data_IF_828371141609
#
_entry.id   IF_828371141609
#
_cell.length_a   1.000
_cell.length_b   1.000
_cell.length_c   1.000
_cell.angle_alpha   90.00
_cell.angle_beta   90.00
_cell.angle_gamma   90.00
#
_symmetry.space_group_name_H-M   'P 1'
#
loop_
_entity.id
_entity.type
_entity.pdbx_description
1 polymer ?
#
# COMPACT_ATOMS: atom_id res chain seq x y z
N UNK A 1 2.91 -9.03 -54.45
CA UNK A 1 2.35 -9.01 -53.48
C UNK A 1 3.31 -8.91 -52.25
N UNK A 2 2.53 -8.20 -51.17
CA UNK A 2 3.66 -7.15 -50.20
C UNK A 2 4.29 -7.59 -49.31
N UNK A 3 5.38 -7.53 -48.70
CA UNK A 3 6.34 -8.14 -47.92
C UNK A 3 5.64 -6.74 -46.73
N UNK A 4 4.85 -7.36 -45.61
CA UNK A 4 4.78 -6.04 -44.54
C UNK A 4 5.81 -6.18 -43.88
N UNK A 5 6.98 -5.93 -43.29
CA UNK A 5 7.72 -6.36 -42.30
C UNK A 5 6.92 -5.30 -40.68
N UNK A 6 6.64 -5.92 -40.15
CA UNK A 6 6.11 -5.40 -38.71
C UNK A 6 7.44 -5.32 -37.80
N UNK A 7 7.33 -3.73 -37.69
CA UNK A 7 8.50 -3.33 -36.52
C UNK A 7 7.79 -3.14 -35.25
N UNK A 8 8.59 -4.38 -34.33
CA UNK A 8 7.85 -4.66 -32.98
C UNK A 8 8.61 -3.06 -32.41
N UNK A 9 7.93 -1.93 -31.86
CA UNK A 9 8.67 -1.05 -31.16
C UNK A 9 8.46 -1.69 -29.74
N UNK A 10 9.41 -2.08 -28.86
CA UNK A 10 9.49 -2.15 -27.68
C UNK A 10 9.86 -0.82 -27.26
N UNK A 11 8.48 0.11 -26.63
CA UNK A 11 8.64 0.53 -25.47
C UNK A 11 9.11 0.39 -24.30
N UNK A 12 10.45 0.31 -24.22
CA UNK A 12 10.79 0.21 -22.64
C UNK A 12 10.46 1.54 -21.54
N UNK A 13 9.40 1.27 -21.16
CA UNK A 13 8.86 1.96 -20.37
C UNK A 13 10.02 1.54 -18.74
N UNK A 14 11.53 2.14 -18.22
CA UNK A 14 11.89 1.53 -17.14
C UNK A 14 11.28 2.31 -16.11
N UNK A 15 10.70 1.74 -15.14
CA UNK A 15 10.49 1.67 -13.88
C UNK A 15 11.42 2.41 -13.66
N UNK A 16 11.92 3.67 -12.87
CA UNK A 16 13.10 4.28 -12.19
C UNK A 16 12.02 4.46 -11.35
N UNK A 17 12.28 3.43 -10.00
CA UNK A 17 11.93 3.74 -8.34
C UNK A 17 12.79 4.80 -7.76
N UNK A 18 11.72 5.75 -6.92
CA UNK A 18 12.25 6.79 -6.80
C UNK A 18 13.01 6.05 -5.31
N UNK A 19 14.28 6.13 -5.29
CA UNK A 19 15.18 5.68 -4.43
C UNK A 19 15.93 6.70 -4.28
N UNK A 20 15.94 7.44 -2.80
CA UNK A 20 16.90 8.24 -2.44
C UNK A 20 18.63 8.20 -3.25
N UNK A 21 18.88 8.47 -4.04
CA UNK A 21 20.27 8.69 -4.66
C UNK A 21 20.96 9.47 -3.55
N UNK A 22 21.34 8.55 -2.85
CA UNK A 22 22.84 9.01 -2.34
C UNK A 22 24.19 10.12 -3.28
N UNK A 23 25.25 11.26 -3.10
CA UNK A 23 25.27 12.08 -3.87
C UNK A 23 25.83 11.78 -4.59
N UNK A 24 25.79 11.56 -6.08
CA UNK A 24 26.88 11.79 -7.10
C UNK A 24 27.38 13.25 -7.14
N UNK A 25 28.04 13.49 -6.81
CA UNK A 25 28.68 14.50 -7.50
C UNK A 25 29.33 14.14 -8.37
N UNK A 26 29.30 14.54 -9.79
CA UNK A 26 29.98 15.08 -10.61
C UNK A 26 29.24 15.48 -11.92
N UNK A 27 28.38 15.75 -11.91
CA UNK A 27 27.49 16.20 -13.31
C UNK A 27 28.62 16.64 -14.16
N UNK A 28 28.58 16.23 -15.50
CA UNK A 28 29.31 17.15 -16.75
C UNK A 28 29.05 18.52 -16.61
N UNK A 29 29.57 19.18 -17.23
CA UNK A 29 29.80 20.63 -17.55
C UNK A 29 28.27 20.88 -18.13
N UNK A 30 28.30 20.27 -19.68
CA UNK A 30 26.73 20.25 -20.01
C UNK A 30 25.89 19.60 -19.40
N UNK A 31 25.99 18.74 -18.56
CA UNK A 31 24.28 18.38 -17.74
C UNK A 31 24.39 19.53 -16.74
N UNK A 32 24.76 20.37 -16.54
CA UNK A 32 24.50 21.33 -14.93
C UNK A 32 23.90 22.36 -16.11
N UNK A 33 24.37 22.57 -17.46
CA UNK A 33 24.07 23.68 -18.36
C UNK A 33 22.39 23.05 -18.75
N UNK A 34 22.12 22.09 -18.90
CA UNK A 34 20.96 21.43 -19.11
C UNK A 34 19.82 21.37 -17.97
N UNK A 35 20.29 20.77 -16.90
CA UNK A 35 19.81 21.01 -15.58
C UNK A 35 19.35 22.58 -15.25
N UNK A 36 20.52 23.68 -15.05
CA UNK A 36 20.43 25.39 -15.01
C UNK A 36 19.13 25.80 -16.18
N UNK A 37 19.01 25.10 -17.22
CA UNK A 37 17.78 25.30 -17.54
C UNK A 37 16.17 25.11 -17.54
N UNK A 38 16.08 23.63 -17.70
CA UNK A 38 15.47 23.18 -17.00
C UNK A 38 14.87 23.93 -16.12
N UNK A 39 15.61 24.03 -14.58
CA UNK A 39 15.29 24.24 -13.47
C UNK A 39 14.60 25.83 -13.86
N UNK A 40 15.26 26.83 -14.62
CA UNK A 40 14.59 28.18 -15.19
C UNK A 40 13.16 28.06 -16.05
N UNK A 41 13.00 26.88 -16.54
CA UNK A 41 11.99 26.51 -16.80
C UNK A 41 10.82 26.33 -16.15
N UNK A 42 10.59 25.43 -15.07
CA UNK A 42 10.08 25.43 -13.98
C UNK A 42 9.83 26.28 -12.83
N UNK A 43 10.92 27.09 -12.91
CA UNK A 43 10.85 28.17 -11.99
C UNK A 43 9.80 29.06 -12.42
N UNK A 44 10.02 29.11 -13.69
CA UNK A 44 8.94 29.96 -14.95
C UNK A 44 7.92 29.84 -14.68
N UNK A 45 7.28 28.05 -14.67
CA UNK A 45 6.05 28.09 -14.53
C UNK A 45 5.41 28.43 -13.50
N UNK A 46 6.09 27.69 -12.29
CA UNK A 46 5.39 28.20 -10.63
C UNK A 46 5.22 29.39 -10.37
N UNK A 47 6.33 30.30 -10.73
CA UNK A 47 5.31 32.10 -11.25
C UNK A 47 4.63 32.20 -11.53
N UNK A 48 4.09 31.25 -12.34
CA UNK A 48 2.73 31.74 -13.26
C UNK A 48 1.59 31.13 -12.64
N UNK A 49 2.00 29.92 -12.19
CA UNK A 49 0.93 29.30 -11.22
C UNK A 49 0.69 30.13 -9.86
N UNK A 50 1.96 29.96 -9.36
CA UNK A 50 1.33 31.12 -8.07
C UNK A 50 0.96 32.07 -8.05
N UNK A 51 0.80 32.98 -9.11
CA UNK A 51 0.30 34.05 -9.37
C UNK A 51 -1.56 33.96 -9.68
N UNK A 52 -1.90 32.61 -10.32
CA UNK A 52 -3.05 32.32 -10.71
C UNK A 52 -3.60 32.39 -9.08
N UNK A 53 -3.03 31.40 -8.45
CA UNK A 53 -3.69 30.63 -7.34
C UNK A 53 -3.87 31.86 -6.18
N UNK A 54 -2.83 32.77 -6.52
CA UNK A 54 -2.96 34.56 -5.44
C UNK A 54 -4.64 34.74 -6.00
N UNK A 55 -4.81 35.15 -7.57
CA UNK A 55 -6.05 35.22 -8.16
C UNK A 55 -7.25 34.74 -7.43
N UNK A 56 -7.21 33.33 -7.20
CA UNK A 56 -8.49 32.82 -7.13
C UNK A 56 -8.46 32.39 -5.50
N UNK A 57 -7.63 32.49 -4.96
CA UNK A 57 -7.40 32.92 -3.60
C UNK A 57 -8.06 34.53 -3.01
N UNK A 58 -7.75 35.04 -3.79
CA UNK A 58 -8.49 36.88 -3.67
C UNK A 58 -9.94 36.83 -3.98
N UNK A 59 -10.44 35.82 -4.90
CA UNK A 59 -11.93 35.34 -5.24
C UNK A 59 -12.39 34.45 -4.59
N UNK A 60 -12.15 33.82 -3.68
CA UNK A 60 -12.74 32.87 -2.38
C UNK A 60 -12.80 31.48 -3.33
N UNK A 61 -11.88 31.45 -4.43
CA UNK A 61 -11.82 30.41 -4.28
C UNK A 61 -10.55 29.12 -4.02
N UNK A 62 -10.96 28.66 -3.02
CA UNK A 62 -10.01 27.19 -3.04
C UNK A 62 -10.13 25.97 -3.68
N UNK A 63 -8.98 25.38 -4.18
CA UNK A 63 -9.33 23.86 -4.58
C UNK A 63 -7.92 22.90 -3.71
N UNK A 64 -8.76 21.65 -3.19
CA UNK A 64 -7.96 21.15 -2.78
C UNK A 64 -6.95 20.04 -3.95
N UNK A 65 -6.13 19.38 -3.92
CA UNK A 65 -5.45 18.55 -5.10
C UNK A 65 -4.97 17.14 -4.64
N UNK A 66 -5.91 15.84 -5.09
CA UNK A 66 -5.86 14.91 -4.51
C UNK A 66 -3.93 14.97 -5.74
N UNK A 67 -3.29 14.19 -5.19
CA UNK A 67 -1.80 13.64 -5.40
C UNK A 67 -2.16 12.24 -6.73
N UNK A 68 -1.70 12.14 -7.69
CA UNK A 68 -1.69 11.35 -8.78
C UNK A 68 -0.33 11.09 -9.57
N UNK A 69 -0.62 9.93 -10.28
CA UNK A 69 1.24 9.31 -10.81
C UNK A 69 1.41 8.17 -9.11
N UNK A 70 2.61 7.81 -8.84
CA UNK A 70 3.32 7.24 -8.26
C UNK A 70 2.98 7.18 -6.77
N UNK A 71 1.72 7.73 -6.25
CA UNK A 71 1.39 7.54 -4.94
C UNK A 71 0.29 6.96 -4.59
N UNK A 72 0.00 5.98 -3.64
CA UNK A 72 -1.23 5.65 -3.60
C UNK A 72 -2.35 6.43 -3.12
N UNK A 73 -3.34 6.47 -4.37
CA UNK A 73 -4.30 7.36 -3.74
C UNK A 73 -5.20 6.18 -2.61
N UNK A 74 -5.85 7.32 -2.00
CA UNK A 74 -6.71 7.21 -1.14
C UNK A 74 -7.81 6.49 -1.18
N UNK A 75 -8.40 5.40 -1.04
CA UNK A 75 -9.27 4.65 -1.00
C UNK A 75 -11.09 5.58 -0.69
N UNK A 76 -10.90 6.39 0.04
CA UNK A 76 -12.06 7.07 0.55
C UNK A 76 -11.87 8.82 -0.35
N UNK A 77 -11.34 8.56 -1.47
CA UNK A 77 -11.28 9.69 -2.20
C UNK A 77 -12.84 10.59 -2.19
N UNK A 78 -13.84 9.71 -2.13
CA UNK A 78 -15.01 10.04 -2.67
C UNK A 78 -15.65 10.64 -1.20
N UNK A 79 -15.56 9.87 -0.23
CA UNK A 79 -15.86 10.47 1.15
C UNK A 79 -15.47 11.94 1.41
N UNK A 80 -13.76 12.15 1.02
CA UNK A 80 -12.98 13.43 1.16
C UNK A 80 -13.76 14.16 0.53
N UNK A 81 -14.17 14.28 -0.52
CA UNK A 81 -14.82 15.23 -1.72
C UNK A 81 -16.15 16.01 -0.96
N UNK A 82 -17.45 14.71 -0.67
CA UNK A 82 -18.17 15.06 -0.61
C UNK A 82 -18.29 15.55 1.49
N UNK A 83 -16.99 15.57 1.91
CA UNK A 83 -16.64 16.42 2.91
C UNK A 83 -16.22 17.91 2.63
N UNK A 84 -15.09 17.97 2.21
CA UNK A 84 -14.49 19.38 1.05
C UNK A 84 -15.34 20.42 0.73
N UNK A 85 -16.47 19.70 0.18
CA UNK A 85 -17.49 20.83 -0.53
C UNK A 85 -18.39 21.05 0.22
N UNK A 86 -18.46 20.70 1.33
CA UNK A 86 -19.15 21.43 2.45
C UNK A 86 -19.00 22.93 3.13
N UNK A 87 -17.34 22.97 2.62
CA UNK A 87 -16.51 24.47 2.70
C UNK A 87 -16.36 25.21 1.54
N UNK A 88 -16.91 25.11 0.68
CA UNK A 88 -16.83 25.26 -0.79
C UNK A 88 -15.66 25.28 -1.35
N UNK A 89 -14.73 23.95 -1.07
CA UNK A 89 -13.17 23.71 -1.51
C UNK A 89 -13.59 22.93 -2.62
N UNK A 90 -12.74 23.24 -3.95
CA UNK A 90 -12.76 22.57 -4.95
C UNK A 90 -11.80 21.73 -5.36
N UNK A 91 -12.59 20.39 -6.11
CA UNK A 91 -11.24 18.86 -5.89
C UNK A 91 -10.75 19.26 -7.57
N UNK A 92 -9.09 19.32 -7.26
CA UNK A 92 -8.87 19.00 -8.65
C UNK A 92 -7.64 18.40 -8.03
N UNK A 93 -6.54 17.65 -9.27
CA UNK A 93 -5.47 16.32 -9.28
C UNK A 93 -3.94 17.26 -9.47
N UNK A 94 -3.28 16.72 -9.06
CA UNK A 94 -1.88 17.00 -8.92
C UNK A 94 -0.80 16.02 -9.61
N UNK A 95 -0.21 16.06 -10.53
CA UNK A 95 0.78 14.98 -11.04
C UNK A 95 2.31 15.24 -10.48
N UNK A 96 2.76 14.15 -10.19
CA UNK A 96 4.34 14.28 -9.58
C UNK A 96 5.22 13.45 -10.09
N UNK A 97 6.69 14.27 -10.34
CA UNK A 97 7.33 13.45 -11.52
C UNK A 97 8.58 13.51 -10.50
N UNK A 98 9.30 12.53 -10.77
CA UNK A 98 10.78 12.53 -10.17
C UNK A 98 11.45 12.90 -10.44
N UNK A 99 11.78 13.42 -11.56
CA UNK A 99 12.91 14.69 -12.23
C UNK A 99 12.76 15.74 -12.30
N UNK A 100 12.13 16.43 -11.62
CA UNK A 100 11.61 17.47 -11.44
C UNK A 100 12.01 17.87 -9.96
N UNK A 101 12.51 19.24 -9.41
CA UNK A 101 12.63 19.58 -7.97
C UNK A 101 11.21 19.61 -7.64
N UNK A 102 11.39 19.07 -6.62
CA UNK A 102 9.56 18.90 -5.69
C UNK A 102 9.03 20.27 -5.26
N UNK A 103 10.00 21.32 -4.99
CA UNK A 103 10.00 22.52 -4.34
C UNK A 103 9.32 23.33 -5.88
N UNK A 104 9.48 23.06 -7.39
CA UNK A 104 9.42 23.75 -8.00
C UNK A 104 8.33 23.38 -9.31
N UNK A 105 7.44 21.75 -8.15
CA UNK A 105 6.14 21.33 -9.04
C UNK A 105 5.38 21.87 -8.09
N UNK A 106 3.48 21.57 -8.86
CA UNK A 106 2.42 21.82 -8.66
C UNK A 106 2.43 23.01 -7.06
N UNK A 107 3.12 24.53 -8.25
CA UNK A 107 3.49 25.54 -6.86
C UNK A 107 2.01 25.85 -6.78
N UNK A 108 0.76 25.79 -7.91
CA UNK A 108 -0.57 26.43 -7.41
C UNK A 108 -1.34 25.83 -6.45
N UNK A 109 -1.06 24.10 -6.35
CA UNK A 109 -1.51 23.22 -5.80
C UNK A 109 -0.68 23.28 -3.93
N UNK A 110 0.57 23.93 -3.69
CA UNK A 110 0.85 24.22 -2.71
C UNK A 110 0.37 25.64 -2.11
N UNK A 111 0.49 26.70 -3.14
CA UNK A 111 -0.40 28.01 -2.65
C UNK A 111 -1.66 27.74 -2.59
N UNK A 112 -2.64 26.80 -2.90
CA UNK A 112 -3.57 26.38 -2.14
C UNK A 112 -4.14 25.59 -0.72
N UNK A 113 -2.99 24.79 -0.69
CA UNK A 113 -2.57 23.82 0.33
C UNK A 113 -2.29 24.64 1.45
N UNK A 114 -1.52 25.88 1.75
CA UNK A 114 -0.96 26.56 2.29
C UNK A 114 -2.59 27.80 2.64
N UNK A 115 -3.27 28.22 1.83
CA UNK A 115 -4.44 29.17 2.06
C UNK A 115 -5.17 28.24 2.85
N UNK A 116 -5.70 26.70 2.47
CA UNK A 116 -6.09 26.35 3.61
C UNK A 116 -6.43 25.98 5.02
N UNK A 117 -5.04 25.84 4.98
CA UNK A 117 -4.33 25.19 6.41
C UNK A 117 -4.14 26.99 7.19
N UNK A 118 -4.12 27.78 6.42
CA UNK A 118 -4.36 29.54 6.59
C UNK A 118 -5.60 29.76 7.78
N UNK A 119 -6.60 29.20 6.60
CA UNK A 119 -8.05 29.76 7.14
C UNK A 119 -8.68 28.69 8.02
N UNK A 120 -8.40 27.62 8.18
CA UNK A 120 -8.95 26.17 8.70
C UNK A 120 -8.18 25.64 9.44
N UNK A 121 -7.08 25.65 9.73
CA UNK A 121 -5.87 25.22 10.59
C UNK A 121 -4.86 24.50 10.17
N UNK A 122 -3.84 23.80 10.38
CA UNK A 122 -2.89 23.08 9.62
C UNK A 122 -3.36 21.66 9.88
N UNK A 123 -4.34 21.21 10.69
CA UNK A 123 -4.61 19.55 11.08
C UNK A 123 -6.46 19.43 9.93
N UNK A 124 -6.75 20.76 9.08
CA UNK A 124 -8.31 20.51 8.88
C UNK A 124 -8.01 19.31 7.98
N UNK A 125 -7.24 19.26 6.29
CA UNK A 125 -7.28 18.44 6.10
C UNK A 125 -7.11 16.88 6.43
N UNK A 126 -6.15 16.64 7.32
CA UNK A 126 -5.90 15.39 8.28
C UNK A 126 -6.94 14.65 9.03
N UNK A 127 -8.04 15.74 9.37
CA UNK A 127 -9.41 15.47 10.83
C UNK A 127 -9.76 15.36 9.34
N UNK A 128 -10.61 15.68 8.39
CA UNK A 128 -11.29 15.29 7.42
C UNK A 128 -11.16 14.26 6.56
N UNK A 129 -9.93 14.12 6.58
CA UNK A 129 -9.12 12.48 5.97
C UNK A 129 -9.69 11.44 7.04
N UNK A 130 -9.10 11.36 7.90
CA UNK A 130 -9.74 10.73 9.15
C UNK A 130 -11.51 10.36 9.05
N UNK A 131 -12.07 11.50 9.12
CA UNK A 131 -13.67 11.34 8.60
C UNK A 131 -13.84 10.29 7.39
N UNK A 132 -13.46 10.92 6.96
CA UNK A 132 -13.72 10.33 5.24
C UNK A 132 -13.01 8.86 5.51
N UNK A 133 -11.90 8.25 5.93
CA UNK A 133 -11.63 6.89 6.05
C UNK A 133 -12.84 5.98 6.76
N UNK A 134 -13.19 6.94 8.09
CA UNK A 134 -14.29 6.14 8.82
C UNK A 134 -15.47 6.25 7.65
N UNK A 135 -16.11 6.80 7.18
CA UNK A 135 -17.42 6.68 6.29
C UNK A 135 -16.58 5.93 5.44
N UNK A 136 -15.77 5.81 4.71
CA UNK A 136 -15.56 4.94 3.53
C UNK A 136 -15.71 3.41 4.37
N UNK A 137 -15.39 2.59 5.64
CA UNK A 137 -15.44 1.57 6.02
C UNK A 137 -17.15 1.38 6.27
N UNK A 138 -18.07 2.11 7.31
CA UNK A 138 -19.04 2.41 6.88
C UNK A 138 -20.04 2.21 6.08
N UNK A 139 -19.73 2.78 4.49
CA UNK A 139 -20.40 3.02 3.27
C UNK A 139 -19.56 1.84 2.49
N UNK A 140 -18.64 0.74 3.45
CA UNK A 140 -18.61 -0.98 2.19
C UNK A 140 -18.52 -1.94 3.29
N UNK A 141 -19.71 -1.68 4.38
CA UNK A 141 -19.56 -2.80 4.90
C UNK A 141 -19.59 -4.33 4.93
N UNK A 142 -19.21 -4.66 3.47
CA UNK A 142 -19.56 -6.42 3.03
C UNK A 142 -17.88 -6.42 2.23
N UNK A 143 -17.20 -4.86 2.08
CA UNK A 143 -15.97 -5.39 1.24
C UNK A 143 -14.96 -6.02 2.39
N UNK A 144 -14.43 -7.32 1.36
CA UNK A 144 -13.12 -8.13 2.10
C UNK A 144 -12.05 -6.83 2.25
N UNK A 145 -11.63 -6.59 3.42
CA UNK A 145 -9.84 -5.48 3.58
C UNK A 145 -8.60 -6.61 3.36
N UNK A 146 -7.99 -6.00 2.60
CA UNK A 146 -6.56 -6.68 2.64
C UNK A 146 -5.93 -6.31 4.07
N UNK A 147 -5.12 -7.86 4.47
CA UNK A 147 -4.49 -7.41 6.01
C UNK A 147 -3.73 -6.15 6.59
N UNK A 148 -3.34 -5.20 5.30
CA UNK A 148 -2.47 -4.37 6.00
C UNK A 148 -3.64 -3.06 5.70
N UNK A 149 -4.77 -3.07 5.15
CA UNK A 149 -5.72 -1.93 5.19
C UNK A 149 -6.50 -1.97 6.44
N UNK A 150 -6.04 -3.20 7.38
CA UNK A 150 -6.78 -3.09 8.56
C UNK A 150 -6.14 -2.54 9.56
N UNK A 151 -6.53 -1.80 10.93
CA UNK A 151 -5.84 -1.82 12.18
C UNK A 151 -4.63 -2.42 12.65
N UNK A 152 -3.34 -2.17 12.94
CA UNK A 152 -2.50 -2.56 13.84
C UNK A 152 -2.91 -3.83 14.60
N UNK A 153 -3.86 -4.19 14.83
CA UNK A 153 -3.74 -5.55 15.81
C UNK A 153 -3.54 -6.44 15.83
N UNK A 154 -3.31 -7.74 16.40
CA UNK A 154 -2.89 -9.29 16.12
C UNK A 154 -4.40 -9.61 15.72
N UNK A 155 -4.92 -10.76 14.98
CA UNK A 155 -6.36 -11.35 14.86
C UNK A 155 -5.79 -12.67 15.05
N UNK A 156 -4.15 -13.03 15.95
CA UNK A 156 -4.34 -14.19 16.47
C UNK A 156 -4.42 -13.83 17.90
N UNK A 157 -5.12 -14.81 18.84
CA UNK A 157 -5.64 -14.64 19.85
C UNK A 157 -4.65 -14.88 21.27
N UNK A 158 -3.69 -15.59 21.04
CA UNK A 158 -2.38 -15.42 21.49
C UNK A 158 -1.46 -14.40 21.86
N UNK A 159 -1.39 -13.32 20.83
CA UNK A 159 -0.81 -12.43 20.63
C UNK A 159 -0.97 -11.37 21.69
N UNK A 160 -0.22 -10.27 22.05
CA UNK A 160 0.17 -9.42 22.63
C UNK A 160 0.26 -8.22 22.16
N UNK A 161 0.86 -8.05 20.50
CA UNK A 161 0.89 -6.84 19.57
C UNK A 161 0.97 -7.57 18.14
N UNK A 162 0.92 -6.59 17.44
CA UNK A 162 0.63 -6.82 15.99
C UNK A 162 2.11 -7.83 15.42
N UNK A 163 3.44 -7.36 15.79
CA UNK A 163 4.33 -8.06 15.62
C UNK A 163 4.59 -9.32 15.95
N UNK A 164 3.67 -10.18 17.10
CA UNK A 164 3.42 -11.32 17.60
C UNK A 164 2.83 -12.13 16.23
N UNK A 165 2.24 -11.53 16.04
CA UNK A 165 1.49 -12.40 14.59
C UNK A 165 2.58 -13.17 13.78
N UNK A 166 3.00 -12.54 13.24
CA UNK A 166 4.30 -13.40 12.88
C UNK A 166 5.38 -13.91 13.44
N UNK A 167 4.79 -14.68 14.40
CA UNK A 167 5.93 -15.43 15.31
C UNK A 167 5.07 -16.58 15.89
N UNK A 168 4.22 -16.13 16.87
CA UNK A 168 3.21 -17.23 17.67
C UNK A 168 2.74 -18.29 17.12
N UNK A 169 1.69 -18.02 15.79
CA UNK A 169 0.94 -18.72 15.37
C UNK A 169 2.03 -19.94 14.65
N UNK A 170 3.15 -19.44 14.06
CA UNK A 170 4.06 -20.70 13.56
C UNK A 170 4.53 -21.50 15.28
N UNK A 171 4.65 -20.80 15.79
CA UNK A 171 5.50 -22.43 16.89
C UNK A 171 3.89 -22.50 17.49
N UNK A 172 2.72 -22.31 17.35
CA UNK A 172 1.80 -22.76 17.70
C UNK A 172 1.43 -24.34 16.91
N UNK A 173 1.34 -23.76 15.89
CA UNK A 173 1.38 -24.82 14.26
C UNK A 173 2.45 -26.29 15.02
N UNK A 174 3.55 -25.53 14.97
CA UNK A 174 4.37 -26.82 15.13
C UNK A 174 4.22 -27.84 16.27
N UNK A 175 3.44 -27.14 17.20
CA UNK A 175 2.67 -27.90 18.90
C UNK A 175 1.57 -29.09 18.24
N UNK A 176 1.19 -28.90 17.31
CA UNK A 176 0.07 -29.81 16.76
C UNK A 176 0.30 -30.38 15.48
N UNK A 177 1.36 -29.84 14.58
CA UNK A 177 1.93 -30.53 13.27
C UNK A 177 3.46 -31.27 13.51
N UNK A 178 3.41 -32.09 13.96
CA UNK A 178 4.86 -32.48 14.34
C UNK A 178 5.56 -32.98 13.29
N UNK A 179 6.77 -33.38 13.10
CA UNK A 179 7.71 -33.70 11.87
C UNK A 179 7.49 -35.29 11.64
N UNK A 180 6.98 -35.73 10.51
CA UNK A 180 7.24 -37.01 10.55
C UNK A 180 9.07 -37.70 10.55
N UNK A 181 9.25 -38.78 10.85
CA UNK A 181 10.35 -39.26 11.77
C UNK A 181 11.31 -39.34 10.81
N UNK A 182 11.16 -39.27 9.06
CA UNK A 182 11.89 -39.49 8.43
C UNK A 182 11.66 -38.16 7.39
N UNK A 183 11.19 -37.10 8.07
CA UNK A 183 11.17 -35.37 6.95
C UNK A 183 12.70 -34.96 7.07
N UNK A 184 12.82 -34.97 5.62
CA UNK A 184 14.34 -34.61 5.54
C UNK A 184 14.25 -32.76 5.78
N UNK A 185 15.23 -32.69 6.70
CA UNK A 185 15.47 -30.93 6.90
C UNK A 185 16.61 -30.54 6.10
N UNK A 186 16.13 -29.21 5.88
CA UNK A 186 17.06 -28.33 4.98
C UNK A 186 18.48 -28.61 5.29
N UNK A 187 19.45 -27.98 4.22
CA UNK A 187 20.83 -27.98 4.94
C UNK A 187 21.17 -26.56 5.29
N UNK A 188 22.09 -26.43 5.52
CA UNK A 188 22.13 -24.56 5.97
C UNK A 188 22.03 -23.41 5.04
N UNK A 189 22.37 -24.29 4.06
CA UNK A 189 22.73 -22.83 2.51
C UNK A 189 21.39 -23.17 1.68
N UNK A 190 20.85 -24.03 2.27
CA UNK A 190 19.11 -24.11 1.37
C UNK A 190 18.57 -23.15 1.93
N UNK A 191 17.54 -23.01 1.07
CA UNK A 191 16.27 -22.20 1.13
C UNK A 191 15.46 -22.48 1.98
N UNK A 192 14.51 -22.16 2.73
CA UNK A 192 13.42 -22.64 3.32
C UNK A 192 12.30 -23.87 2.38
N UNK A 193 11.78 -24.50 2.95
CA UNK A 193 10.25 -25.56 2.54
C UNK A 193 9.89 -24.65 3.31
N UNK A 194 8.39 -24.09 2.93
CA UNK A 194 7.06 -23.34 3.61
C UNK A 194 5.82 -23.83 2.71
N UNK A 195 4.91 -23.55 4.35
CA UNK A 195 3.18 -23.80 3.46
C UNK A 195 2.86 -22.38 3.95
N UNK A 196 2.31 -21.47 3.20
CA UNK A 196 1.66 -20.39 3.51
C UNK A 196 -0.26 -20.74 3.31
N UNK A 197 -1.18 -20.03 3.90
CA UNK A 197 -2.52 -20.00 3.92
C UNK A 197 -2.66 -18.09 3.69
N UNK A 198 -3.80 -18.21 3.00
CA UNK A 198 -4.48 -17.14 2.28
C UNK A 198 -6.12 -17.41 2.83
N UNK A 199 -7.02 -16.90 3.42
CA UNK A 199 -8.11 -16.81 3.80
C UNK A 199 -8.99 -15.85 4.29
N UNK A 200 -10.31 -15.85 4.14
CA UNK A 200 -11.28 -14.60 4.65
C UNK A 200 -11.58 -14.76 5.96
N UNK A 201 -10.88 -14.05 6.90
CA UNK A 201 -11.68 -13.53 8.70
C UNK A 201 -12.94 -13.06 8.36
N UNK A 202 -14.03 -13.09 8.63
CA UNK A 202 -15.71 -12.82 8.94
C UNK A 202 -15.80 -11.95 10.08
N UNK A 203 -16.41 -10.76 9.68
CA UNK A 203 -16.84 -9.79 10.83
C UNK A 203 -17.86 -10.78 12.73
N UNK A 204 -17.68 -11.93 12.03
CA UNK A 204 -17.95 -12.68 13.52
C UNK A 204 -17.66 -13.76 13.48
N UNK A 205 -15.90 -14.21 13.13
CA UNK A 205 -14.93 -14.37 13.74
C UNK A 205 -14.70 -15.67 12.83
N UNK A 206 -15.82 -16.25 12.11
CA UNK A 206 -15.88 -17.30 10.87
C UNK A 206 -14.89 -17.26 9.93
N UNK A 207 -14.40 -18.06 9.35
CA UNK A 207 -13.48 -18.37 8.26
C UNK A 207 -13.65 -19.16 7.37
N UNK A 208 -13.49 -18.57 5.85
CA UNK A 208 -13.84 -19.11 4.71
C UNK A 208 -12.75 -19.06 3.50
N UNK A 209 -13.15 -19.89 2.38
CA UNK A 209 -11.73 -19.73 1.50
C UNK A 209 -10.76 -19.39 1.77
N UNK A 210 -10.15 -20.66 2.15
CA UNK A 210 -8.70 -20.94 3.06
C UNK A 210 -8.16 -21.64 1.30
N UNK A 211 -7.24 -20.97 1.26
CA UNK A 211 -6.18 -21.02 0.35
C UNK A 211 -4.83 -21.58 0.69
N UNK A 212 -4.13 -22.53 -0.05
CA UNK A 212 -3.54 -23.07 0.82
C UNK A 212 -1.96 -24.24 -0.09
N UNK A 213 -0.99 -23.01 -0.05
CA UNK A 213 0.18 -23.41 -1.09
C UNK A 213 1.50 -24.02 -0.11
N UNK A 214 2.01 -24.49 -0.97
CA UNK A 214 2.59 -25.43 -0.19
C UNK A 214 4.43 -25.79 -1.02
N UNK A 215 5.53 -25.45 -0.46
CA UNK A 215 6.53 -25.56 -1.28
C UNK A 215 8.15 -26.43 -0.49
N UNK A 216 8.26 -27.52 -0.15
CA UNK A 216 9.32 -28.22 -0.40
C UNK A 216 10.71 -28.46 -1.05
N UNK A 217 11.77 -27.89 -0.51
CA UNK A 217 13.21 -28.21 -1.49
C UNK A 217 13.70 -28.91 -1.54
N UNK A 218 13.52 -30.37 -0.79
CA UNK A 218 13.65 -31.62 -0.56
C UNK A 218 12.16 -32.91 -1.33
N UNK A 219 12.33 -33.24 -2.70
CA UNK A 219 11.60 -33.70 -3.41
C UNK A 219 10.42 -34.85 -2.57
N UNK A 220 11.46 -35.26 -1.76
CA UNK A 220 10.89 -36.89 -1.30
C UNK A 220 9.84 -36.30 0.15
N UNK A 221 10.25 -35.13 0.37
CA UNK A 221 8.70 -34.49 1.53
C UNK A 221 7.33 -34.25 1.02
N UNK A 222 7.69 -33.93 -0.44
CA UNK A 222 6.11 -33.95 -0.99
C UNK A 222 5.14 -34.98 -0.28
N UNK A 223 5.72 -35.95 -0.10
CA UNK A 223 4.53 -37.18 0.18
C UNK A 223 4.14 -36.82 1.91
N UNK A 224 4.38 -36.10 2.43
CA UNK A 224 4.03 -35.24 3.23
C UNK A 224 2.69 -34.17 2.86
N UNK A 225 2.70 -33.61 1.77
CA UNK A 225 1.86 -32.46 1.54
C UNK A 225 0.33 -32.65 1.93
N UNK A 226 -0.16 -33.98 1.72
CA UNK A 226 -1.61 -33.95 2.39
C UNK A 226 -1.75 -33.74 4.05
N UNK A 227 -0.54 -34.39 4.91
CA UNK A 227 -0.62 -34.42 6.41
C UNK A 227 -0.39 -32.41 6.57
N UNK A 228 0.55 -32.00 5.79
CA UNK A 228 0.89 -30.77 6.36
C UNK A 228 -0.63 -29.89 6.12
N UNK A 229 -0.96 -29.90 4.72
CA UNK A 229 -1.93 -29.08 4.33
C UNK A 229 -3.48 -29.53 4.98
N UNK A 230 -3.61 -30.96 5.39
CA UNK A 230 -4.79 -31.07 6.36
C UNK A 230 -4.73 -30.33 7.85
N UNK A 231 -3.41 -30.32 8.72
CA UNK A 231 -3.17 -29.81 9.60
C UNK A 231 -2.97 -28.03 10.00
N UNK A 232 -2.72 -27.46 8.58
CA UNK A 232 -3.30 -26.04 8.58
C UNK A 232 -4.15 -25.27 8.63
N UNK A 233 -5.19 -26.33 7.62
CA UNK A 233 -6.56 -26.76 7.85
C UNK A 233 -7.31 -26.39 8.59
N UNK A 234 -7.03 -27.83 9.98
CA UNK A 234 -7.20 -27.79 11.14
C UNK A 234 -7.22 -26.75 12.05
N UNK A 235 -5.61 -26.04 12.00
CA UNK A 235 -5.49 -24.98 12.62
C UNK A 235 -5.96 -23.60 12.23
N UNK A 236 -6.49 -23.35 11.04
CA UNK A 236 -6.95 -22.58 10.93
C UNK A 236 -8.53 -22.34 11.45
N UNK A 237 -9.42 -23.29 11.02
CA UNK A 237 -10.56 -23.58 11.92
C UNK A 237 -10.60 -23.91 12.86
N UNK A 238 -9.63 -24.34 13.55
CA UNK A 238 -9.93 -24.56 15.25
C UNK A 238 -9.27 -23.15 16.03
N UNK A 239 -8.64 -22.64 15.46
CA UNK A 239 -8.80 -21.21 16.02
C UNK A 239 -9.77 -19.88 15.99
N UNK A 240 -9.96 -19.55 17.33
CA UNK A 240 -10.78 -18.68 17.84
C UNK A 240 -10.22 -17.46 17.05
N UNK A 241 -9.94 -16.70 16.05
CA UNK A 241 -9.30 -15.43 15.45
C UNK A 241 -10.23 -14.50 15.90
N UNK A 242 -9.23 -13.42 16.11
CA UNK A 242 -10.06 -11.97 16.74
C UNK A 242 -10.15 -11.34 15.26
N UNK A 243 -11.70 -10.99 14.99
CA UNK A 243 -12.03 -10.30 13.96
C UNK A 243 -10.99 -8.93 13.61
N UNK A 244 -10.78 -8.82 12.13
CA UNK A 244 -10.23 -7.48 11.97
C UNK A 244 -11.00 -6.42 12.07
N UNK A 245 -10.20 -5.08 12.20
CA UNK A 245 -10.48 -3.63 12.38
C UNK A 245 -10.41 -2.47 11.50
N UNK A 246 -10.87 -1.60 10.93
CA UNK A 246 -10.19 -0.71 9.91
C UNK A 246 -11.19 0.82 10.92
N UNK A 247 -10.23 1.36 11.07
CA UNK A 247 -10.98 2.43 11.56
C UNK A 247 -11.78 2.48 13.03
N UNK A 248 -11.31 1.48 13.61
CA UNK A 248 -12.40 0.74 14.66
C UNK A 248 -13.05 0.10 14.97
N UNK A 249 -13.96 -0.43 13.47
CA UNK A 249 -15.10 -0.80 13.47
C UNK A 249 -14.81 -1.87 12.70
N UNK A 250 -15.84 -3.09 12.86
CA UNK A 250 -15.22 -4.52 12.20
C UNK A 250 -15.59 -4.64 11.07
N UNK A 251 -14.61 -5.43 10.53
CA UNK A 251 -14.79 -5.87 9.25
C UNK A 251 -14.08 -7.25 8.27
N UNK A 252 -14.64 -7.58 7.32
CA UNK A 252 -13.92 -8.77 6.68
C UNK A 252 -12.78 -8.62 6.60
N UNK A 253 -11.45 -9.76 6.79
CA UNK A 253 -10.34 -9.60 5.90
C UNK A 253 -10.07 -10.77 5.40
N UNK A 254 -8.60 -9.74 4.40
CA UNK A 254 -7.91 -11.72 3.97
C UNK A 254 -6.92 -11.50 5.26
N UNK A 255 -6.28 -12.92 5.53
CA UNK A 255 -5.45 -13.23 6.34
C UNK A 255 -3.96 -14.09 5.86
N UNK A 256 -2.85 -13.61 5.87
CA UNK A 256 -2.29 -14.56 5.16
C UNK A 256 -1.19 -14.83 6.25
N UNK A 257 -0.70 -16.52 6.46
CA UNK A 257 -0.12 -17.03 7.10
C UNK A 257 1.01 -17.93 6.39
N UNK A 258 2.19 -17.56 6.79
CA UNK A 258 3.27 -18.46 6.13
C UNK A 258 3.97 -19.09 7.01
N UNK A 259 4.33 -20.26 7.17
CA UNK A 259 4.98 -21.51 8.11
C UNK A 259 6.70 -21.88 7.17
N UNK A 260 7.46 -21.44 7.82
CA UNK A 260 8.98 -21.94 7.41
C UNK A 260 9.34 -22.96 7.90
N UNK A 261 9.29 -24.38 7.19
CA UNK A 261 9.57 -25.59 7.74
C UNK A 261 11.14 -25.25 8.10
N UNK A 262 11.54 -26.45 9.35
CA UNK A 262 13.23 -25.99 9.54
C UNK A 262 13.91 -26.29 9.00
#
# INVERSE_FOLDING_TARGET
MRKMKIIYFILLFAFISCGKSTSQNQASREQRVELDSENKYWDSICKVETKNAEKDIKQNKLTYFHSFGMVVQYRSNEEMNKLLSKYNIRIDSALYYCTVPGELQNCYANKMAQEIDKRFGKNFIDSLRTVAEKQYVKNNPNKIYEFEECDTLSRYPNDKSYSDFFKNYKNDFFKIAEYPKDFEFRKEKDYYSWISADFILHKDGSVTDIDIELTFQNKKNYKYSSYFTSKLKEFILKTKWIPAKSMGEIVNSKVPLTIHFK
#
